data_IF_649183810638
#
_entry.id   IF_649183810638
#
_cell.length_a   1.000
_cell.length_b   1.000
_cell.length_c   1.000
_cell.angle_alpha   90.00
_cell.angle_beta   90.00
_cell.angle_gamma   90.00
#
_symmetry.space_group_name_H-M   'P 1'
#
loop_
_entity.id
_entity.type
_entity.pdbx_description
1 polymer ?
#
# COMPACT_ATOMS: atom_id res chain seq x y z
N UNK A 1 -2.03 -2.65 -11.39
CA UNK A 1 -1.07 -3.80 -12.23
C UNK A 1 0.24 -3.49 -12.37
N UNK A 2 0.94 -2.52 -12.87
CA UNK A 2 2.08 -2.40 -12.85
C UNK A 2 2.83 -2.54 -11.70
N UNK A 3 2.63 -1.62 -10.61
CA UNK A 3 3.43 -1.48 -9.43
C UNK A 3 3.29 -2.46 -8.38
N UNK A 4 2.03 -3.57 -8.84
CA UNK A 4 1.14 -3.84 -7.47
C UNK A 4 1.37 -3.41 -6.41
N UNK A 5 0.76 -2.12 -6.12
CA UNK A 5 0.93 -1.23 -4.42
C UNK A 5 -0.67 -1.85 -4.35
N UNK A 6 -0.57 -2.20 -2.68
CA UNK A 6 -1.52 -1.80 -2.15
C UNK A 6 -2.28 -0.38 -2.25
N UNK A 7 -3.85 -0.32 -2.25
CA UNK A 7 -4.65 0.99 -2.19
C UNK A 7 -5.08 0.64 -0.83
N UNK A 8 -5.12 2.05 -0.15
CA UNK A 8 -5.68 2.07 1.36
C UNK A 8 -7.47 2.35 0.92
N UNK A 9 -8.13 1.71 1.60
CA UNK A 9 -9.79 1.68 1.91
C UNK A 9 -10.26 3.31 1.39
N UNK A 10 -10.43 4.12 1.68
CA UNK A 10 -10.19 5.40 1.38
C UNK A 10 -10.03 5.89 -0.01
N UNK A 11 -8.51 5.50 0.06
CA UNK A 11 -8.31 6.29 -0.94
C UNK A 11 -9.29 5.38 -2.62
N UNK A 12 -9.24 3.79 -1.98
CA UNK A 12 -9.73 3.07 -3.35
C UNK A 12 -11.83 3.47 -3.76
N UNK A 13 -12.45 3.93 -2.97
CA UNK A 13 -13.36 4.29 -2.53
C UNK A 13 -13.51 5.42 -3.50
N UNK A 14 -12.57 6.70 -3.26
CA UNK A 14 -11.94 7.83 -4.01
C UNK A 14 -11.95 7.80 -5.50
N UNK A 15 -10.90 6.31 -5.67
CA UNK A 15 -10.84 5.84 -7.28
C UNK A 15 -11.96 5.08 -7.63
N UNK A 16 -13.24 4.83 -7.02
CA UNK A 16 -13.99 4.17 -7.89
C UNK A 16 -13.71 2.57 -7.55
N UNK A 17 -12.89 2.20 -7.12
CA UNK A 17 -12.74 0.77 -7.32
C UNK A 17 -13.61 0.45 -6.21
N UNK A 18 -13.82 0.47 -4.98
CA UNK A 18 -15.13 0.14 -4.01
C UNK A 18 -16.14 1.02 -3.66
N UNK A 19 -17.03 0.15 -3.87
CA UNK A 19 -18.71 1.55 -3.86
C UNK A 19 -18.65 1.85 -2.59
N UNK A 20 -19.09 0.96 -1.25
CA UNK A 20 -19.05 1.65 -0.44
C UNK A 20 -17.87 1.55 0.81
N UNK A 21 -18.09 2.41 1.69
CA UNK A 21 -17.08 2.11 3.06
C UNK A 21 -17.71 2.00 4.02
N UNK A 22 -17.42 0.93 4.98
CA UNK A 22 -18.05 1.15 6.55
C UNK A 22 -17.30 1.13 7.62
N UNK A 23 -16.72 1.99 9.05
CA UNK A 23 -16.02 2.01 9.53
C UNK A 23 -15.84 1.00 10.62
N UNK A 24 -14.80 0.45 10.97
CA UNK A 24 -15.02 -0.33 12.00
C UNK A 24 -15.23 -0.03 13.57
N UNK A 25 -16.21 -0.72 14.21
CA UNK A 25 -16.87 -0.72 15.02
C UNK A 25 -15.64 -1.17 16.50
N UNK A 26 -16.17 0.08 17.75
CA UNK A 26 -15.90 -0.12 19.00
C UNK A 26 -16.10 -1.32 19.81
N UNK A 27 -15.21 -1.71 20.65
CA UNK A 27 -15.69 -2.42 21.40
C UNK A 27 -16.99 -2.65 21.95
N UNK A 28 -17.96 -4.07 21.95
CA UNK A 28 -19.05 -4.09 22.70
C UNK A 28 -19.77 -5.80 23.04
N UNK A 29 -20.60 -6.14 23.37
CA UNK A 29 -20.61 -7.50 23.77
C UNK A 29 -19.67 -8.63 23.25
N UNK A 30 -19.45 -8.39 22.00
CA UNK A 30 -18.28 -9.52 20.98
C UNK A 30 -17.06 -8.39 20.79
N UNK A 31 -16.05 -9.19 20.79
CA UNK A 31 -14.94 -8.69 20.48
C UNK A 31 -15.20 -7.69 18.93
N UNK A 32 -13.85 -6.47 19.02
CA UNK A 32 -14.50 -5.46 17.90
C UNK A 32 -14.65 -5.88 16.79
N UNK A 33 -13.56 -7.16 16.46
CA UNK A 33 -13.41 -7.34 15.09
C UNK A 33 -14.32 -8.11 14.43
N UNK A 34 -15.53 -9.34 15.54
CA UNK A 34 -16.09 -9.68 15.59
C UNK A 34 -17.38 -9.26 15.07
N UNK A 35 -17.82 -8.47 16.11
CA UNK A 35 -19.09 -7.55 15.67
C UNK A 35 -19.06 -6.42 14.47
N UNK A 36 -17.56 -5.89 13.76
CA UNK A 36 -17.48 -5.40 12.63
C UNK A 36 -17.78 -6.31 11.68
N UNK A 37 -16.87 -7.90 11.71
CA UNK A 37 -17.46 -8.18 10.44
C UNK A 37 -19.31 -8.88 10.72
N UNK A 38 -19.74 -8.78 11.73
CA UNK A 38 -21.05 -9.45 11.53
C UNK A 38 -22.38 -7.90 10.97
N UNK A 39 -21.64 -6.48 11.38
CA UNK A 39 -22.28 -5.52 10.78
C UNK A 39 -21.62 -5.18 9.62
N UNK A 40 -20.68 -5.74 9.30
CA UNK A 40 -20.39 -5.87 7.55
C UNK A 40 -21.82 -5.91 6.84
N UNK A 41 -21.26 -7.38 7.21
CA UNK A 41 -22.59 -8.27 6.78
C UNK A 41 -24.24 -8.18 6.70
N UNK A 42 -24.34 -7.40 8.27
CA UNK A 42 -25.89 -6.97 8.00
C UNK A 42 -25.67 -5.81 7.27
N UNK A 43 -24.78 -4.32 6.76
CA UNK A 43 -25.08 -3.65 5.63
C UNK A 43 -25.24 -4.32 4.20
N UNK A 44 -24.14 -5.35 4.10
CA UNK A 44 -23.89 -5.98 3.17
C UNK A 44 -25.28 -6.35 2.44
N UNK A 45 -25.85 -7.44 3.38
CA UNK A 45 -27.37 -7.58 2.80
C UNK A 45 -28.53 -6.47 2.84
N UNK A 46 -28.15 -5.43 3.46
CA UNK A 46 -29.19 -4.44 3.14
C UNK A 46 -29.11 -3.85 1.29
N UNK A 47 -27.89 -3.81 1.29
CA UNK A 47 -27.45 -3.19 0.04
C UNK A 47 -27.75 -4.63 -1.19
N UNK A 48 -27.51 -5.57 -0.74
CA UNK A 48 -28.30 -7.01 -1.71
C UNK A 48 -29.01 -6.51 -2.05
N UNK A 49 -30.48 -6.44 -1.05
CA UNK A 49 -31.73 -6.82 -0.92
C UNK A 49 -32.04 -5.37 -1.95
N UNK A 50 -31.32 -4.10 -1.33
CA UNK A 50 -31.93 -3.05 -1.90
C UNK A 50 -31.30 -2.52 -3.55
N UNK A 51 -30.56 -3.39 -3.82
CA UNK A 51 -29.78 -3.85 -5.44
C UNK A 51 -30.81 -4.82 -6.26
N UNK A 52 -31.82 -5.75 -5.56
CA UNK A 52 -32.47 -6.74 -5.68
C UNK A 52 -33.77 -5.55 -6.23
N UNK A 53 -34.27 -4.64 -5.31
CA UNK A 53 -35.53 -4.31 -5.35
C UNK A 53 -35.16 -3.01 -6.39
N UNK A 54 -34.07 -2.77 -7.43
CA UNK A 54 -33.85 -1.90 -8.17
C UNK A 54 -33.71 -0.48 -7.23
N UNK A 55 -33.69 -0.13 -6.01
CA UNK A 55 -34.18 0.67 -5.74
C UNK A 55 -32.03 1.81 -4.98
N UNK A 56 -31.67 1.08 -5.44
CA UNK A 56 -30.04 1.39 -5.48
C UNK A 56 -29.29 1.89 -6.31
N UNK A 57 -29.09 3.23 -6.79
CA UNK A 57 -28.60 3.76 -8.03
C UNK A 57 -27.27 3.81 -7.88
N UNK A 58 -25.88 2.78 -8.62
CA UNK A 58 -24.91 3.48 -8.48
C UNK A 58 -24.37 4.53 -9.06
N UNK A 59 -24.40 5.56 -8.39
CA UNK A 59 -23.65 6.95 -8.92
C UNK A 59 -22.44 7.13 -8.11
N UNK A 60 -21.37 7.22 -9.00
CA UNK A 60 -19.87 8.26 -8.32
C UNK A 60 -19.83 9.33 -9.01
N UNK A 61 -20.33 10.01 -8.17
CA UNK A 61 -19.65 11.60 -8.52
C UNK A 61 -19.01 11.88 -8.66
N UNK A 62 -18.51 11.70 -10.12
CA UNK A 62 -16.80 11.98 -10.84
C UNK A 62 -17.13 13.86 -11.19
N UNK A 63 -16.16 13.87 -10.48
CA UNK A 63 -15.50 15.94 -10.64
C UNK A 63 -15.54 16.14 -12.36
N UNK A 64 -15.27 17.22 -12.53
CA UNK A 64 -15.48 17.93 -13.50
C UNK A 64 -14.20 17.62 -14.41
N UNK A 65 -12.69 17.35 -13.93
CA UNK A 65 -11.52 17.10 -14.23
C UNK A 65 -11.59 15.33 -14.57
N UNK A 66 -12.74 15.06 -14.08
CA UNK A 66 -12.13 13.09 -13.88
C UNK A 66 -13.34 13.01 -15.36
N UNK A 67 -13.93 13.79 -15.77
CA UNK A 67 -15.15 13.84 -16.83
C UNK A 67 -14.24 13.68 -18.62
N UNK A 68 -13.54 14.61 -18.00
CA UNK A 68 -12.57 15.39 -19.26
C UNK A 68 -12.00 14.61 -19.62
N UNK A 69 -10.66 14.23 -18.34
CA UNK A 69 -9.79 12.94 -18.36
C UNK A 69 -10.63 12.02 -19.05
N UNK A 70 -11.79 10.87 -18.59
CA UNK A 70 -12.67 10.00 -19.07
C UNK A 70 -12.74 10.06 -20.49
N UNK A 71 -13.47 11.32 -21.16
CA UNK A 71 -13.90 11.25 -22.54
C UNK A 71 -12.53 11.65 -23.20
N UNK A 72 -11.29 12.09 -22.68
CA UNK A 72 -9.72 12.09 -23.59
C UNK A 72 -9.44 11.11 -23.69
N UNK A 73 -9.45 10.08 -22.71
CA UNK A 73 -9.03 8.25 -23.10
C UNK A 73 -10.19 7.89 -23.95
N UNK A 74 -11.40 7.97 -24.37
CA UNK A 74 -11.96 7.76 -25.47
C UNK A 74 -11.77 7.85 -26.75
N UNK A 75 -10.60 8.95 -27.08
CA UNK A 75 -10.18 9.24 -28.36
C UNK A 75 -8.78 8.02 -28.16
N UNK A 76 -8.99 7.60 -29.45
CA UNK A 76 -8.19 6.43 -30.15
C UNK A 76 -6.06 6.84 -30.10
N UNK A 77 -6.43 8.14 -30.53
CA UNK A 77 -5.28 8.77 -30.85
C UNK A 77 -4.69 8.98 -29.07
N UNK A 78 -4.97 9.40 -28.27
CA UNK A 78 -4.70 9.27 -26.94
C UNK A 78 -4.28 8.45 -26.30
N UNK A 79 -5.29 7.55 -26.20
CA UNK A 79 -4.95 5.91 -25.59
C UNK A 79 -3.32 5.70 -26.35
N UNK A 80 -3.39 5.83 -27.30
CA UNK A 80 -1.76 5.37 -28.61
C UNK A 80 -0.81 6.03 -27.54
N UNK A 81 -1.21 7.37 -27.16
CA UNK A 81 -0.02 8.42 -26.90
C UNK A 81 0.29 7.95 -25.40
N UNK A 82 -1.02 7.53 -24.37
CA UNK A 82 -1.12 6.87 -23.24
C UNK A 82 0.46 5.82 -22.92
N UNK A 83 0.03 4.61 -24.36
CA UNK A 83 0.58 3.21 -23.95
C UNK A 83 1.84 3.55 -23.89
N UNK A 84 2.40 3.87 -25.11
CA UNK A 84 3.87 4.55 -25.92
C UNK A 84 4.34 5.26 -24.23
N UNK A 85 3.79 6.31 -23.42
CA UNK A 85 4.34 6.70 -22.35
C UNK A 85 4.58 5.88 -21.75
N UNK A 86 3.81 5.18 -21.09
CA UNK A 86 3.75 4.11 -20.13
C UNK A 86 4.93 2.76 -19.93
N UNK A 87 5.02 2.85 -21.36
CA UNK A 87 6.10 1.88 -21.71
C UNK A 87 7.18 2.11 -22.02
N UNK A 88 7.56 3.38 -22.58
CA UNK A 88 9.06 4.29 -22.47
C UNK A 88 9.38 4.50 -20.40
N UNK A 89 8.27 4.71 -19.52
CA UNK A 89 8.75 4.44 -18.34
C UNK A 89 9.15 3.49 -18.15
N UNK A 90 7.91 2.42 -17.89
CA UNK A 90 8.35 1.09 -18.34
C UNK A 90 9.60 0.78 -18.24
N UNK A 91 9.99 0.14 -19.70
CA UNK A 91 11.41 -0.13 -20.11
C UNK A 91 12.57 0.95 -19.63
N UNK A 92 12.36 2.15 -19.10
CA UNK A 92 13.30 2.98 -18.82
C UNK A 92 13.65 2.18 -16.59
N UNK A 93 12.80 2.21 -16.29
CA UNK A 93 12.45 1.95 -14.95
C UNK A 93 13.22 0.25 -14.78
N UNK A 94 12.78 -0.77 -15.47
CA UNK A 94 12.71 -1.96 -15.67
C UNK A 94 14.16 -2.35 -16.36
N UNK A 95 14.73 -1.65 -16.96
CA UNK A 95 16.14 -1.45 -18.05
C UNK A 95 15.45 -2.76 -19.34
N UNK A 96 14.26 -3.28 -19.33
CA UNK A 96 14.12 -4.28 -20.30
C UNK A 96 14.14 -5.89 -19.51
N UNK A 97 14.47 -6.32 -18.47
CA UNK A 97 14.84 -7.37 -17.51
C UNK A 97 13.63 -8.31 -17.32
N UNK A 98 12.11 -7.53 -17.19
CA UNK A 98 11.25 -7.83 -16.48
C UNK A 98 10.27 -7.74 -17.80
N UNK A 99 9.57 -9.06 -17.80
CA UNK A 99 8.73 -9.58 -19.08
C UNK A 99 7.47 -8.63 -18.70
N UNK A 100 6.63 -9.21 -17.62
CA UNK A 100 5.40 -8.80 -17.12
C UNK A 100 4.99 -7.69 -16.90
N UNK A 101 5.38 -6.02 -16.83
CA UNK A 101 5.18 -4.93 -16.89
C UNK A 101 4.81 -4.61 -18.24
N UNK A 102 5.49 -5.51 -19.36
CA UNK A 102 5.35 -5.11 -20.88
C UNK A 102 4.17 -6.03 -21.69
N UNK A 103 4.38 -7.41 -20.94
CA UNK A 103 2.92 -7.83 -21.09
C UNK A 103 1.78 -7.08 -20.66
N UNK A 104 1.64 -6.57 -19.04
CA UNK A 104 0.07 -6.47 -18.96
C UNK A 104 -0.11 -5.12 -19.73
N UNK A 105 0.89 -4.42 -20.13
CA UNK A 105 0.64 -2.97 -21.19
C UNK A 105 -0.20 -3.74 -21.93
N UNK A 106 0.27 -4.79 -23.22
CA UNK A 106 -0.01 -5.62 -24.12
C UNK A 106 -1.80 -6.10 -23.60
N UNK A 107 -1.95 -7.06 -23.10
CA UNK A 107 -2.85 -7.40 -22.51
C UNK A 107 -4.33 -6.45 -22.23
N UNK A 108 -3.83 -4.77 -21.46
CA UNK A 108 -4.71 -4.07 -21.17
C UNK A 108 -5.23 -3.51 -22.34
N UNK A 109 -4.27 -3.14 -23.44
CA UNK A 109 -4.06 -2.58 -24.66
C UNK A 109 -4.82 -3.38 -25.50
N UNK A 110 -5.13 -4.37 -26.03
CA UNK A 110 -5.72 -5.55 -26.86
C UNK A 110 -7.28 -5.38 -26.02
N UNK A 111 -7.38 -5.90 -24.83
CA UNK A 111 -8.57 -5.73 -24.09
C UNK A 111 -9.97 -4.34 -24.44
N UNK A 112 -8.84 -3.25 -24.49
CA UNK A 112 -9.12 -1.91 -24.85
C UNK A 112 -9.50 -1.66 -26.30
N UNK A 113 -9.10 -2.15 -26.94
CA UNK A 113 -8.83 -1.76 -28.68
C UNK A 113 -9.92 -2.81 -29.20
N UNK A 114 -9.65 -4.05 -28.99
CA UNK A 114 -9.85 -5.53 -29.77
C UNK A 114 -11.51 -6.24 -29.01
N UNK A 115 -11.56 -5.68 -28.38
CA UNK A 115 -12.57 -6.03 -27.06
C UNK A 115 -12.09 -7.06 -26.10
N UNK A 116 -13.15 -7.47 -25.01
CA UNK A 116 -13.66 -8.17 -23.83
C UNK A 116 -13.08 -9.53 -24.43
N UNK A 117 -13.80 -10.11 -25.21
CA UNK A 117 -13.09 -11.72 -25.37
C UNK A 117 -11.73 -11.73 -25.79
N UNK A 118 -10.88 -10.85 -27.00
CA UNK A 118 -10.16 -10.57 -27.25
C UNK A 118 -8.84 -11.10 -26.07
N UNK A 119 -9.66 -9.63 -25.00
CA UNK A 119 -8.21 -9.56 -23.51
C UNK A 119 -8.45 -10.44 -22.90
N UNK A 120 -9.52 -11.29 -22.62
CA UNK A 120 -9.44 -12.57 -21.66
C UNK A 120 -8.94 -13.36 -22.18
N UNK A 121 -8.60 -13.59 -23.46
CA UNK A 121 -8.25 -14.90 -24.14
C UNK A 121 -6.25 -15.12 -24.23
N UNK A 122 -6.15 -13.90 -24.65
CA UNK A 122 -4.95 -12.80 -24.66
C UNK A 122 -4.16 -12.53 -22.95
N UNK A 123 -4.93 -12.43 -21.89
CA UNK A 123 -4.43 -12.61 -20.65
C UNK A 123 -4.19 -13.61 -20.34
N UNK A 124 -5.44 -14.83 -20.58
CA UNK A 124 -5.12 -16.77 -20.19
C UNK A 124 -3.88 -16.64 -21.16
N UNK A 125 -3.76 -16.50 -21.99
CA UNK A 125 -1.97 -16.98 -22.46
C UNK A 125 -0.69 -16.31 -21.85
N UNK A 126 -1.12 -15.38 -21.71
CA UNK A 126 -0.09 -14.10 -21.09
C UNK A 126 0.28 -14.75 -19.89
N UNK A 127 -0.85 -14.94 -18.64
CA UNK A 127 -0.49 -15.33 -17.76
C UNK A 127 0.62 -16.73 -17.72
N UNK A 128 0.43 -17.28 -18.63
CA UNK A 128 0.72 -19.25 -18.25
C UNK A 128 2.21 -18.88 -19.32
N UNK A 129 2.09 -17.96 -19.98
CA UNK A 129 3.74 -17.88 -20.15
C UNK A 129 4.22 -17.12 -19.50
N UNK A 130 4.11 -16.01 -18.68
CA UNK A 130 4.66 -15.56 -17.49
C UNK A 130 5.57 -16.40 -16.27
N UNK A 131 4.01 -17.15 -16.15
CA UNK A 131 4.47 -17.98 -15.33
C UNK A 131 5.55 -18.92 -15.01
N UNK A 132 5.93 -19.30 -16.53
CA UNK A 132 6.73 -19.98 -17.04
C UNK A 132 8.15 -19.34 -17.12
N UNK A 133 8.22 -18.26 -17.00
CA UNK A 133 9.81 -17.66 -17.31
C UNK A 133 10.34 -17.50 -15.87
N UNK A 134 11.66 -17.55 -16.52
CA UNK A 134 12.80 -18.01 -15.11
C UNK A 134 13.05 -16.90 -14.31
N UNK A 135 12.40 -14.94 -14.93
CA UNK A 135 12.31 -14.16 -13.50
C UNK A 135 10.99 -14.76 -12.79
N UNK A 136 9.94 -15.16 -13.63
CA UNK A 136 8.69 -15.39 -12.55
C UNK A 136 9.24 -16.51 -11.54
N UNK A 137 9.68 -17.46 -11.78
CA UNK A 137 10.26 -18.30 -11.31
C UNK A 137 11.48 -18.36 -9.93
N UNK A 138 12.25 -17.09 -10.20
CA UNK A 138 12.94 -16.07 -9.62
C UNK A 138 12.29 -15.56 -7.92
N UNK A 139 11.76 -15.02 -8.62
CA UNK A 139 10.68 -13.76 -8.01
C UNK A 139 9.49 -14.30 -7.01
N UNK A 140 9.24 -15.66 -7.40
CA UNK A 140 8.94 -16.37 -6.28
C UNK A 140 9.83 -17.03 -5.70
N UNK A 141 10.46 -17.76 -5.80
CA UNK A 141 11.60 -18.15 -4.94
C UNK A 141 12.27 -16.77 -4.04
N UNK A 142 12.41 -15.88 -4.15
CA UNK A 142 12.32 -14.51 -3.58
C UNK A 142 11.09 -14.05 -2.45
N UNK A 143 10.41 -14.22 -2.81
CA UNK A 143 9.07 -14.32 -2.24
C UNK A 143 9.13 -15.26 -0.86
N UNK A 144 9.21 -16.60 -1.06
CA UNK A 144 8.87 -17.90 -0.12
C UNK A 144 10.46 -17.53 0.56
N UNK A 145 11.29 -17.25 0.35
CA UNK A 145 12.56 -16.80 1.38
C UNK A 145 12.29 -15.61 2.19
N UNK A 146 11.46 -14.51 1.54
CA UNK A 146 11.05 -13.22 2.48
C UNK A 146 9.67 -13.80 3.27
N UNK A 147 9.15 -14.81 3.15
CA UNK A 147 8.21 -15.06 3.88
C UNK A 147 8.69 -16.32 5.09
N UNK A 148 9.81 -16.43 4.79
CA UNK A 148 10.44 -17.44 5.96
C UNK A 148 11.02 -16.28 6.78
N UNK A 149 11.82 -15.50 6.17
CA UNK A 149 12.68 -14.45 6.65
C UNK A 149 11.91 -13.75 7.94
N UNK A 150 10.54 -13.26 7.25
CA UNK A 150 9.39 -13.04 8.48
C UNK A 150 9.46 -13.11 9.73
N UNK A 151 9.79 -14.90 9.72
CA UNK A 151 9.31 -15.88 10.81
C UNK A 151 10.42 -15.63 11.87
N UNK A 152 10.06 -15.76 12.95
CA UNK A 152 11.22 -15.96 14.28
C UNK A 152 11.78 -17.23 14.36
N UNK A 153 13.05 -17.41 13.92
CA UNK A 153 14.20 -18.77 13.71
C UNK A 153 14.06 -19.44 15.18
N UNK A 154 13.97 -18.86 15.75
CA UNK A 154 13.85 -18.84 17.61
C UNK A 154 12.77 -19.11 18.30
N UNK A 155 11.67 -19.20 18.07
CA UNK A 155 10.30 -18.47 18.82
C UNK A 155 10.28 -17.79 19.79
N UNK A 156 9.28 -17.73 20.09
CA UNK A 156 8.96 -16.51 21.13
C UNK A 156 10.11 -16.53 22.40
N UNK A 157 10.67 -15.21 22.80
CA UNK A 157 11.64 -14.97 23.31
C UNK A 157 10.87 -15.21 24.43
N UNK A 158 11.75 -15.49 26.15
CA UNK A 158 11.13 -15.87 26.87
C UNK A 158 11.17 -14.26 28.01
N UNK A 159 11.24 -13.23 27.36
CA UNK A 159 11.00 -12.07 27.42
C UNK A 159 11.27 -10.73 26.66
N UNK A 160 10.23 -10.03 26.29
CA UNK A 160 9.93 -9.18 24.89
C UNK A 160 10.55 -8.06 25.44
N UNK A 161 11.21 -7.44 24.28
CA UNK A 161 11.78 -6.34 24.71
C UNK A 161 10.32 -4.91 24.61
N UNK A 162 10.58 -4.32 26.06
CA UNK A 162 10.12 -3.00 25.87
C UNK A 162 10.20 -1.78 26.21
N UNK A 163 12.06 -2.28 26.33
CA UNK A 163 12.63 -0.65 26.60
C UNK A 163 13.94 -0.87 25.45
N UNK A 164 14.42 -0.18 24.78
CA UNK A 164 15.89 -0.34 23.03
C UNK A 164 16.26 0.77 24.15
N UNK A 165 17.63 0.48 24.23
CA UNK A 165 19.04 1.95 24.13
C UNK A 165 19.74 1.63 22.90
N UNK A 166 19.56 2.84 22.28
CA UNK A 166 20.06 3.15 20.82
C UNK A 166 21.36 4.07 20.89
N UNK A 167 22.61 3.63 20.71
CA UNK A 167 23.99 4.31 21.20
C UNK A 167 24.12 4.97 19.96
N UNK A 168 24.74 6.20 19.88
CA UNK A 168 24.53 7.47 18.78
C UNK A 168 23.73 7.67 18.16
N UNK A 169 23.17 8.56 18.14
CA UNK A 169 22.51 9.61 17.51
C UNK A 169 22.53 9.67 16.05
N UNK A 170 23.42 9.12 15.41
CA UNK A 170 23.89 9.37 13.62
C UNK A 170 22.73 9.28 12.61
N UNK A 171 22.49 8.80 11.18
CA UNK A 171 21.84 9.11 10.55
C UNK A 171 21.53 7.43 10.20
N UNK A 172 22.41 6.32 10.97
CA UNK A 172 21.03 4.68 11.22
C UNK A 172 20.91 5.00 12.49
N UNK A 173 21.47 5.46 13.60
CA UNK A 173 20.93 5.41 14.79
C UNK A 173 19.36 6.09 14.68
N UNK A 174 19.41 7.26 13.91
CA UNK A 174 18.17 7.93 13.63
C UNK A 174 17.37 6.62 13.12
N UNK A 175 17.00 6.35 11.86
CA UNK A 175 16.83 5.34 11.25
C UNK A 175 15.92 4.01 11.93
N UNK A 176 17.19 3.74 12.97
CA UNK A 176 16.54 2.00 13.52
C UNK A 176 15.36 2.61 14.68
N UNK A 177 16.24 4.29 15.39
CA UNK A 177 15.30 4.36 16.41
C UNK A 177 13.41 5.23 15.75
N UNK A 178 13.56 5.37 14.66
CA UNK A 178 12.04 5.63 14.06
C UNK A 178 11.68 4.00 13.72
N UNK A 179 12.43 3.42 13.38
CA UNK A 179 11.37 2.25 12.71
C UNK A 179 10.92 1.69 14.07
N UNK A 180 11.89 1.63 14.98
CA UNK A 180 11.38 0.52 16.71
C UNK A 180 10.59 1.76 17.45
N UNK A 181 9.98 3.01 17.21
CA UNK A 181 9.37 3.60 17.92
C UNK A 181 8.09 3.50 17.00
N UNK A 182 8.03 3.30 15.99
CA UNK A 182 6.37 3.10 14.99
C UNK A 182 6.13 1.67 15.44
N UNK A 183 6.89 0.69 16.30
CA UNK A 183 6.42 -0.54 16.09
C UNK A 183 5.84 -0.45 17.98
N UNK A 184 6.31 1.01 18.92
CA UNK A 184 5.28 1.37 20.30
C UNK A 184 6.51 0.73 20.90
N UNK A 185 7.30 0.81 20.80
CA UNK A 185 9.13 0.16 21.37
C UNK A 185 9.19 1.93 22.01
N UNK A 186 9.66 1.83 23.50
CA UNK A 186 10.11 3.04 24.16
C UNK A 186 11.59 3.15 23.75
N UNK A 187 11.97 3.95 23.50
CA UNK A 187 13.19 3.92 23.26
C UNK A 187 14.32 5.15 24.10
N UNK A 188 15.02 5.12 24.06
CA UNK A 188 16.64 5.70 24.82
C UNK A 188 17.37 6.04 23.71
N UNK A 189 17.49 7.25 23.48
CA UNK A 189 18.93 7.35 22.37
C UNK A 189 19.87 8.38 22.99
N UNK A 190 21.19 7.28 23.02
CA UNK A 190 22.27 8.29 23.87
C UNK A 190 23.51 8.53 22.50
N UNK A 191 23.83 10.07 23.01
CA UNK A 191 24.78 10.69 21.92
C UNK A 191 25.92 11.04 22.87
N UNK A 192 27.11 11.09 22.03
CA UNK A 192 28.47 12.19 23.00
C UNK A 192 28.08 13.47 23.18
N UNK A 193 27.33 14.15 21.82
CA UNK A 193 27.15 15.86 21.94
C UNK A 193 25.33 15.79 21.80
N UNK A 194 25.45 16.89 22.27
CA UNK A 194 23.90 17.48 22.07
C UNK A 194 23.74 17.94 20.56
N UNK A 195 24.73 18.14 20.12
CA UNK A 195 24.35 18.56 18.23
C UNK A 195 23.96 17.26 17.66
N UNK A 196 24.95 15.97 18.21
CA UNK A 196 24.49 15.00 17.80
C UNK A 196 23.15 14.21 18.23
N UNK A 197 22.80 14.33 19.71
CA UNK A 197 21.55 13.56 19.86
C UNK A 197 19.82 14.72 19.05
N UNK A 198 20.52 16.29 19.11
CA UNK A 198 19.33 17.00 18.09
C UNK A 198 19.02 16.53 16.69
N UNK A 199 20.50 16.57 15.90
CA UNK A 199 20.36 15.74 14.79
C UNK A 199 19.53 14.55 14.94
N UNK A 200 19.97 13.42 15.70
CA UNK A 200 19.34 12.33 15.15
C UNK A 200 17.61 12.21 15.75
N UNK A 201 17.17 13.43 16.56
CA UNK A 201 15.78 13.38 16.98
C UNK A 201 14.99 14.45 15.74
N UNK A 202 15.57 15.10 15.50
CA UNK A 202 15.29 15.93 14.21
C UNK A 202 15.26 14.93 13.08
N UNK A 203 15.45 13.99 12.93
CA UNK A 203 15.58 13.39 11.67
C UNK A 203 14.46 12.18 11.92
N UNK A 204 14.22 11.26 13.28
CA UNK A 204 12.91 10.92 13.05
C UNK A 204 11.58 11.82 13.74
N UNK A 205 11.60 12.79 14.09
CA UNK A 205 10.57 13.84 13.78
C UNK A 205 10.14 14.36 12.43
N UNK A 206 11.22 14.42 11.58
CA UNK A 206 10.82 14.73 9.99
C UNK A 206 10.28 13.37 9.50
N UNK A 207 10.97 12.47 9.66
CA UNK A 207 10.60 10.89 9.43
C UNK A 207 9.09 10.55 9.32
N UNK A 208 8.78 11.14 10.49
CA UNK A 208 7.09 10.75 11.26
C UNK A 208 6.91 11.66 10.38
N UNK A 209 7.26 12.94 10.38
CA UNK A 209 5.76 14.07 9.44
C UNK A 209 6.13 13.75 8.69
N UNK A 210 6.84 13.30 7.41
CA UNK A 210 6.21 13.12 6.26
C UNK A 210 5.44 11.77 5.68
N UNK A 211 5.58 11.02 7.25
CA UNK A 211 4.45 9.97 7.11
C UNK A 211 3.04 10.66 7.22
N UNK A 212 2.60 11.61 7.96
CA UNK A 212 1.54 12.35 8.37
C UNK A 212 1.44 13.52 7.11
N UNK A 213 2.26 14.35 5.88
CA UNK A 213 1.77 14.52 5.01
C UNK A 213 1.53 13.24 3.90
N UNK A 214 1.85 11.85 3.64
CA UNK A 214 1.59 10.84 3.17
C UNK A 214 0.16 10.59 3.45
N UNK A 215 -0.25 10.89 4.69
CA UNK A 215 -1.70 10.48 5.09
C UNK A 215 -1.58 9.19 5.71
N UNK A 216 -0.15 8.52 5.76
CA UNK A 216 -0.31 7.16 7.10
C UNK A 216 -0.47 7.28 8.76
N UNK A 217 -0.21 8.14 8.99
CA UNK A 217 -0.11 9.18 10.73
C UNK A 217 -1.00 10.09 10.59
N UNK A 218 -1.62 10.20 11.80
CA UNK A 218 -2.21 11.71 11.91
C UNK A 218 -0.78 12.35 13.14
N UNK A 219 -1.32 13.90 13.15
CA UNK A 219 -0.59 14.88 13.84
C UNK A 219 -0.19 13.84 15.03
N UNK A 220 -1.52 13.32 15.78
CA UNK A 220 -1.44 13.54 17.31
C UNK A 220 -0.46 11.78 17.58
N UNK A 221 -0.71 10.93 16.68
CA UNK A 221 -0.38 9.50 16.69
C UNK A 221 1.69 10.28 16.23
N UNK A 222 2.07 10.93 15.48
CA UNK A 222 3.21 11.31 15.67
C UNK A 222 3.93 12.05 17.05
N UNK A 223 3.37 12.81 17.69
CA UNK A 223 3.44 13.49 18.84
C UNK A 223 3.40 12.49 20.04
N UNK A 224 2.59 11.15 19.76
CA UNK A 224 2.54 10.54 20.60
C UNK A 224 3.31 9.75 21.07
N UNK A 225 4.00 8.81 18.87
CA UNK A 225 5.27 8.40 19.00
C UNK A 225 6.92 8.90 19.56
N UNK A 226 6.78 10.46 19.23
CA UNK A 226 8.17 11.22 19.54
C UNK A 226 8.06 10.94 21.07
N UNK A 227 7.10 10.93 21.79
CA UNK A 227 7.12 10.94 23.41
C UNK A 227 7.87 9.76 24.06
N UNK A 228 7.69 8.69 22.69
CA UNK A 228 8.39 7.27 23.43
C UNK A 228 10.30 7.41 23.04
N UNK A 229 10.33 8.10 22.64
CA UNK A 229 11.91 8.82 22.40
C UNK A 229 12.84 9.65 22.80
N UNK A 230 12.98 9.16 24.36
CA UNK A 230 13.95 10.04 25.47
C UNK A 230 15.34 10.26 24.87
N UNK A 231 15.88 10.95 24.91
CA UNK A 231 17.34 11.58 24.22
C UNK A 231 18.19 11.21 25.82
N UNK A 232 19.39 10.95 25.71
CA UNK A 232 20.31 11.12 26.77
C UNK A 232 21.57 11.24 26.37
N UNK A 233 22.75 12.19 27.03
CA UNK A 233 23.55 12.73 26.89
C UNK A 233 24.90 11.57 27.37
#
# INVERSE_FOLDING_TARGET
MLTGRNIRADRAKRMGLVDQLVDPLGPGIKSPEERTMEYLEEVAITFAQGLANKTITRKVDKGLIQRVTDYALTIPFIRQQVYKTIEKKVQKQTKGLYPAPLSIIEVVKTGLEQGNEAGYLLESQKFGELGMTPECKALMGLYHGQVQCKKNKFGEPKQPVKKLAILGAGLMGAGIAQVSVEKGLKIIMKDTTLDGLSKGQQQVYKGLNDKVKKKSLTSFERDMLLSDLTGQL
#
